data_IF_300134910952
#
_entry.id   IF_300134910952
#
_cell.length_a   1.000
_cell.length_b   1.000
_cell.length_c   1.000
_cell.angle_alpha   90.00
_cell.angle_beta   90.00
_cell.angle_gamma   90.00
#
_symmetry.space_group_name_H-M   'P 1'
#
loop_
_entity.id
_entity.type
_entity.pdbx_description
1 polymer ?
#
# COMPACT_ATOMS: atom_id res chain seq x y z
N UNK A 1 13.64 10.33 14.26
CA UNK A 1 14.04 9.74 12.57
C UNK A 1 12.67 10.41 11.92
N UNK A 2 13.14 10.59 10.13
CA UNK A 2 12.51 11.06 9.67
C UNK A 2 11.47 10.19 8.89
N UNK A 3 10.19 10.18 9.05
CA UNK A 3 9.17 9.40 8.01
C UNK A 3 8.43 10.12 6.92
N UNK A 4 8.16 9.81 5.89
CA UNK A 4 7.22 10.57 5.09
C UNK A 4 5.91 9.66 4.37
N UNK A 5 5.14 9.71 5.07
CA UNK A 5 4.02 8.77 4.48
C UNK A 5 3.01 10.02 3.50
N UNK A 6 2.50 8.98 2.41
CA UNK A 6 1.18 9.65 1.88
C UNK A 6 -0.08 9.07 2.42
N UNK A 7 -0.64 9.50 2.75
CA UNK A 7 -2.28 9.32 3.20
C UNK A 7 -3.23 10.08 2.63
N UNK A 8 -4.38 9.33 2.02
CA UNK A 8 -5.66 10.13 1.70
C UNK A 8 -6.41 10.60 3.11
N UNK A 9 -6.49 12.00 3.05
CA UNK A 9 -7.63 12.99 4.36
C UNK A 9 -8.38 12.46 4.80
N UNK A 10 -9.74 11.75 3.83
CA UNK A 10 -10.49 11.36 3.83
C UNK A 10 -10.22 9.34 4.11
N UNK A 11 -9.44 8.87 4.87
CA UNK A 11 -9.16 7.69 4.51
C UNK A 11 -9.25 7.63 6.55
N UNK A 12 -10.43 6.40 6.75
CA UNK A 12 -10.19 5.74 8.18
C UNK A 12 -8.39 5.20 8.66
N UNK A 13 -8.20 6.16 9.91
CA UNK A 13 -7.02 5.18 10.48
C UNK A 13 -7.57 3.94 11.33
N UNK A 14 -7.07 2.89 10.54
CA UNK A 14 -7.33 1.35 10.73
C UNK A 14 -6.31 1.00 11.93
N UNK A 15 -6.73 -0.25 12.58
CA UNK A 15 -5.68 -0.95 13.27
C UNK A 15 -5.24 -1.96 12.34
N UNK A 16 -5.53 -2.35 11.06
CA UNK A 16 -5.13 -3.04 10.46
C UNK A 16 -3.81 -2.65 10.23
N UNK A 17 -4.41 -0.75 9.42
CA UNK A 17 -3.54 -0.05 9.02
C UNK A 17 -2.10 -0.13 9.48
N UNK A 18 -2.44 0.69 11.54
CA UNK A 18 -1.04 0.52 12.07
C UNK A 18 -0.40 -0.84 12.06
N UNK A 19 -0.78 -1.97 12.12
CA UNK A 19 0.05 -3.03 12.37
C UNK A 19 0.79 -3.38 11.04
N UNK A 20 0.37 -3.25 9.97
CA UNK A 20 1.36 -3.27 8.74
C UNK A 20 2.22 -2.21 8.82
N UNK A 21 2.09 -0.70 9.20
CA UNK A 21 3.18 -0.39 9.39
C UNK A 21 4.52 -0.51 10.53
N UNK A 22 3.74 -1.00 11.59
CA UNK A 22 4.92 -1.77 12.99
C UNK A 22 5.37 -2.54 11.78
N UNK A 23 4.95 -3.53 11.24
CA UNK A 23 5.87 -4.25 10.87
C UNK A 23 7.15 -3.82 9.64
N UNK A 24 6.52 -3.11 9.10
CA UNK A 24 7.25 -1.70 8.41
C UNK A 24 8.52 -1.28 9.15
N UNK A 25 8.14 -0.62 10.14
CA UNK A 25 9.24 0.36 10.67
C UNK A 25 9.90 -0.56 11.37
N UNK A 26 9.66 -2.09 11.96
CA UNK A 26 10.21 -2.73 12.61
C UNK A 26 11.78 -3.52 11.58
N UNK A 27 11.61 -3.37 10.56
CA UNK A 27 11.77 -4.05 9.56
C UNK A 27 13.04 -2.83 9.12
N UNK A 28 14.85 -2.95 8.38
CA UNK A 28 14.98 -2.26 7.64
C UNK A 28 15.07 -2.06 6.41
N UNK A 29 13.79 -1.64 6.04
CA UNK A 29 13.29 -1.57 4.66
C UNK A 29 13.14 -0.02 4.59
N UNK A 30 13.62 0.54 3.51
CA UNK A 30 13.47 1.80 3.44
C UNK A 30 11.77 2.59 2.97
N UNK A 31 11.07 1.61 2.11
CA UNK A 31 10.03 1.79 1.43
C UNK A 31 8.61 0.73 2.15
N UNK A 32 7.59 1.22 2.00
CA UNK A 32 6.01 0.44 2.71
C UNK A 32 5.35 1.11 1.35
N UNK A 33 4.53 0.50 1.10
CA UNK A 33 3.36 -0.02 0.02
C UNK A 33 2.13 -0.70 0.65
N UNK A 34 0.72 -0.53 0.39
CA UNK A 34 -0.31 -1.40 1.23
C UNK A 34 -1.62 -1.37 -0.25
N UNK A 35 -1.86 -2.68 -0.42
CA UNK A 35 -2.89 -3.01 -1.65
C UNK A 35 -3.64 -3.58 -0.51
N UNK A 36 -4.83 -3.25 -0.16
CA UNK A 36 -5.68 -3.88 0.68
C UNK A 36 -7.65 -4.33 0.30
N UNK A 37 -7.53 -4.18 -1.21
CA UNK A 37 -8.80 -4.20 -1.98
C UNK A 37 -8.41 -4.81 -3.10
N UNK A 38 -9.23 -5.36 -4.17
CA UNK A 38 -9.00 -5.85 -5.06
C UNK A 38 -8.91 -5.40 -6.15
N UNK A 39 -9.67 -3.63 -6.03
CA UNK A 39 -9.28 -2.20 -7.28
C UNK A 39 -7.45 -2.23 -6.99
N UNK A 40 -7.11 -2.01 -5.85
CA UNK A 40 -5.55 -2.01 -5.63
C UNK A 40 -4.55 -2.96 -6.27
N UNK A 41 -5.44 -2.58 -8.17
CA UNK A 41 -3.87 -3.72 -8.65
C UNK A 41 -2.78 -2.50 -9.30
N UNK A 42 -2.21 -1.59 -8.48
CA UNK A 42 -1.16 -0.52 -8.68
C UNK A 42 0.13 -1.66 -7.69
N UNK A 43 1.26 -1.28 -8.03
CA UNK A 43 2.53 -1.27 -7.34
C UNK A 43 2.41 -0.13 -6.38
N UNK A 44 2.03 0.63 -6.27
CA UNK A 44 1.73 2.08 -5.36
C UNK A 44 0.95 2.67 -5.67
N UNK A 45 -0.39 2.92 -4.58
CA UNK A 45 -1.27 3.90 -4.43
C UNK A 45 -1.30 4.98 -3.97
N UNK A 46 -1.71 6.34 -4.66
CA UNK A 46 -0.88 7.65 -4.41
C UNK A 46 -1.29 8.02 -2.54
N UNK A 47 -2.07 7.26 -1.91
CA UNK A 47 -2.27 7.58 -0.86
C UNK A 47 -1.87 6.36 0.46
N UNK A 48 -1.56 5.23 0.00
CA UNK A 48 -1.46 4.05 0.84
C UNK A 48 0.10 3.53 0.54
N UNK A 49 1.41 4.35 1.21
CA UNK A 49 2.96 4.71 0.84
C UNK A 49 2.98 5.31 2.42
N UNK A 50 4.66 4.88 2.71
CA UNK A 50 5.99 5.59 3.58
C UNK A 50 7.11 4.85 3.01
N UNK A 51 7.89 6.29 3.06
CA UNK A 51 9.28 6.06 2.91
C UNK A 51 10.04 6.57 4.38
N UNK A 52 11.39 5.83 4.54
CA UNK A 52 12.24 6.25 5.40
C UNK A 52 13.81 7.13 4.60
N UNK A 53 13.32 8.11 4.40
CA UNK A 53 15.09 8.88 3.72
C UNK A 53 16.20 8.60 4.37
N UNK A 54 16.41 7.92 5.92
CA UNK A 54 17.26 8.20 6.27
C UNK A 54 18.22 6.88 5.71
N UNK A 55 17.15 5.64 5.27
CA UNK A 55 17.63 4.62 5.11
C UNK A 55 18.00 4.17 3.16
N UNK A 56 18.04 5.56 2.99
CA UNK A 56 18.12 5.56 1.32
C UNK A 56 17.89 6.89 1.11
N UNK A 57 19.32 7.86 1.19
CA UNK A 57 19.74 9.04 0.54
C UNK A 57 19.23 9.46 -0.48
N UNK A 58 19.76 8.16 -1.70
CA UNK A 58 19.80 8.43 -3.19
C UNK A 58 18.09 8.33 -3.26
N UNK A 59 17.21 7.89 -3.12
CA UNK A 59 15.67 7.67 -3.22
C UNK A 59 14.93 8.69 -2.56
N UNK A 60 15.59 9.16 -2.06
CA UNK A 60 15.18 10.74 -0.80
C UNK A 60 15.51 11.97 -2.13
N UNK A 61 16.45 12.35 -2.72
CA UNK A 61 16.89 12.72 -4.07
C UNK A 61 16.10 12.28 -4.98
N UNK A 62 15.99 11.13 -5.68
CA UNK A 62 15.34 11.10 -6.88
C UNK A 62 13.81 11.46 -6.48
N UNK A 63 13.38 10.83 -5.94
CA UNK A 63 11.66 11.53 -5.42
C UNK A 63 11.65 12.82 -5.70
N UNK A 64 12.51 14.10 -4.77
CA UNK A 64 12.78 15.62 -4.70
C UNK A 64 12.56 15.26 -6.27
N UNK A 65 13.58 15.09 -6.77
CA UNK A 65 14.21 15.50 -8.17
C UNK A 65 12.55 15.02 -9.27
N UNK A 66 12.09 14.03 -9.02
CA UNK A 66 11.08 13.80 -10.12
C UNK A 66 9.77 14.42 -9.41
N UNK A 67 9.58 14.96 -8.10
CA UNK A 67 8.29 15.26 -8.38
C UNK A 67 8.29 16.60 -8.57
N UNK A 68 9.87 17.34 -8.20
CA UNK A 68 9.81 19.18 -8.60
C UNK A 68 9.94 19.22 -10.12
N UNK A 69 9.79 18.02 -11.03
CA UNK A 69 10.11 18.13 -12.54
C UNK A 69 8.88 18.50 -12.82
N UNK A 70 8.81 20.03 -13.34
CA UNK A 70 7.24 20.25 -14.03
C UNK A 70 7.23 20.04 -15.45
N UNK A 71 8.48 19.74 -16.23
CA UNK A 71 8.38 19.10 -17.20
C UNK A 71 7.78 17.39 -17.30
N UNK A 72 7.79 16.52 -16.50
CA UNK A 72 7.79 15.50 -16.24
C UNK A 72 5.72 15.30 -15.59
N UNK A 73 5.63 16.16 -14.40
CA UNK A 73 5.02 16.17 -13.91
C UNK A 73 3.44 16.47 -15.02
N UNK A 74 4.06 17.76 -15.26
CA UNK A 74 2.39 18.08 -16.68
C UNK A 74 1.89 17.44 -17.23
N UNK A 75 2.12 15.83 -17.14
CA UNK A 75 2.32 14.81 -17.93
C UNK A 75 1.23 13.51 -16.93
N UNK A 76 0.88 13.68 -15.77
CA UNK A 76 0.46 13.15 -14.87
C UNK A 76 -0.33 14.45 -14.26
N UNK A 77 -1.73 14.45 -14.72
CA UNK A 77 -3.10 15.32 -14.41
C UNK A 77 -4.35 14.55 -13.76
N UNK A 78 -4.72 14.77 -12.94
CA UNK A 78 -6.49 14.80 -12.23
C UNK A 78 -5.50 13.13 -11.36
N UNK A 79 -5.79 11.74 -11.95
CA UNK A 79 -5.88 10.88 -11.10
C UNK A 79 -4.58 10.02 -11.31
N UNK A 80 -3.90 10.54 -11.94
CA UNK A 80 -2.85 10.02 -12.55
C UNK A 80 -1.47 9.70 -11.75
N UNK A 81 -1.56 10.39 -10.56
CA UNK A 81 -0.20 10.41 -9.49
C UNK A 81 0.24 8.48 -8.90
N UNK A 82 -1.09 7.95 -9.21
CA UNK A 82 -0.80 6.06 -9.18
C UNK A 82 0.37 5.59 -10.28
N UNK A 83 0.30 6.31 -11.75
CA UNK A 83 0.74 5.70 -13.05
C UNK A 83 2.19 6.83 -12.68
N UNK A 84 2.43 7.73 -12.13
CA UNK A 84 3.37 8.21 -11.89
C UNK A 84 4.44 7.50 -10.54
N UNK A 85 3.60 6.98 -9.62
CA UNK A 85 4.73 6.46 -9.08
C UNK A 85 5.12 5.36 -9.49
N UNK A 86 4.11 4.78 -10.23
CA UNK A 86 4.73 3.31 -10.70
C UNK A 86 5.42 3.09 -11.77
N UNK A 87 5.74 4.33 -12.86
CA UNK A 87 6.66 4.53 -13.74
C UNK A 87 8.12 5.15 -13.09
N UNK A 88 8.35 5.99 -12.42
CA UNK A 88 9.16 6.84 -11.62
C UNK A 88 9.70 6.46 -10.28
N UNK A 89 9.21 5.85 -9.30
CA UNK A 89 8.90 6.12 -7.99
C UNK A 89 9.79 4.42 -7.31
N UNK A 90 8.60 3.26 -8.09
CA UNK A 90 8.16 1.88 -7.78
C UNK A 90 9.41 1.11 -7.93
N UNK A 91 9.71 1.77 -9.60
CA UNK A 91 11.30 0.95 -10.27
C UNK A 91 12.45 0.89 -8.73
N UNK A 92 12.77 1.79 -8.65
CA UNK A 92 13.88 2.01 -6.78
C UNK A 92 13.24 1.45 -6.00
N UNK A 93 12.08 2.28 -5.33
CA UNK A 93 11.83 1.57 -4.33
C UNK A 93 11.41 0.72 -3.95
N UNK A 94 11.14 -0.35 -4.42
CA UNK A 94 10.71 -1.90 -4.49
C UNK A 94 12.10 -2.76 -4.54
N UNK A 95 13.63 -2.01 -4.46
CA UNK A 95 14.54 -3.13 -3.80
C UNK A 95 14.75 -2.68 -2.83
N UNK A 96 14.48 -2.07 -1.74
CA UNK A 96 13.99 -1.83 0.10
C UNK A 96 12.83 -1.45 0.14
N UNK A 97 11.82 -2.52 -0.12
CA UNK A 97 10.35 -2.34 0.09
C UNK A 97 9.73 -3.37 1.17
N UNK A 98 8.96 -3.20 2.21
CA UNK A 98 7.92 -3.86 2.29
C UNK A 98 6.56 -4.07 1.89
N UNK A 99 5.76 -4.67 1.12
CA UNK A 99 4.52 -4.15 0.41
C UNK A 99 3.54 -5.58 0.79
N UNK A 100 2.70 -5.18 1.82
CA UNK A 100 1.43 -5.65 2.06
C UNK A 100 0.35 -5.77 1.06
N UNK A 101 0.00 -6.91 0.43
CA UNK A 101 -1.45 -7.05 -0.58
C UNK A 101 -1.95 -8.43 -0.28
N UNK A 102 -3.64 -8.00 -0.39
CA UNK A 102 -4.64 -9.01 0.17
C UNK A 102 -5.25 -9.80 -0.60
N UNK A 103 -4.72 -9.30 -1.99
CA UNK A 103 -5.86 -9.58 -3.46
C UNK A 103 -4.67 -9.53 -4.88
N UNK A 104 -3.63 -8.79 -4.93
CA UNK A 104 -2.61 -8.45 -5.56
C UNK A 104 -1.73 -9.37 -6.11
N UNK A 105 -1.46 -9.73 -4.52
CA UNK A 105 0.00 -10.46 -4.10
C UNK A 105 1.17 -11.19 -5.13
N UNK A 106 -0.23 -12.11 -6.20
CA UNK A 106 0.58 -12.66 -7.40
C UNK A 106 0.49 -12.00 -8.26
N UNK A 107 0.31 -10.81 -8.55
CA UNK A 107 1.15 -10.30 -9.67
C UNK A 107 2.80 -10.14 -9.36
N UNK A 108 2.89 -9.69 -8.37
CA UNK A 108 4.41 -9.35 -7.68
C UNK A 108 5.14 -7.40 -7.95
N UNK A 109 4.36 -7.12 -9.27
CA UNK A 109 5.13 -5.83 -9.53
C UNK A 109 6.44 -5.68 -9.63
N UNK A 110 6.93 -6.84 -9.68
CA UNK A 110 8.47 -7.11 -9.74
C UNK A 110 9.17 -6.57 -8.16
N UNK A 111 8.31 -7.28 -7.19
CA UNK A 111 8.88 -7.13 -5.51
C UNK A 111 7.77 -8.08 -4.94
N UNK A 112 7.95 -9.20 -4.11
CA UNK A 112 7.06 -10.02 -3.72
C UNK A 112 6.78 -9.25 -2.72
N UNK A 113 5.29 -9.48 -2.71
CA UNK A 113 4.34 -9.41 -1.93
C UNK A 113 3.77 -10.05 -0.29
N UNK A 114 4.09 -9.30 0.53
CA UNK A 114 3.66 -10.17 1.94
C UNK A 114 1.87 -10.13 2.20
N UNK A 115 1.43 -10.77 2.79
CA UNK A 115 0.17 -10.74 3.62
C UNK A 115 0.27 -9.38 4.32
N UNK A 116 -0.89 -9.41 4.87
CA UNK A 116 -1.38 -8.49 6.13
C UNK A 116 -1.26 -9.00 7.38
N UNK A 117 -0.48 -8.31 8.05
CA UNK A 117 -0.63 -8.81 9.89
C UNK A 117 -1.45 -9.17 10.77
N UNK A 118 -3.05 -9.13 9.62
CA UNK A 118 -3.88 -9.69 10.75
C UNK A 118 -5.21 -9.78 9.94
N UNK A 119 -6.20 -10.55 10.48
CA UNK A 119 -7.18 -10.90 10.19
C UNK A 119 -8.51 -10.10 9.89
N UNK A 120 -9.05 -9.90 9.15
CA UNK A 120 -10.46 -9.12 9.41
C UNK A 120 -11.20 -9.78 10.24
N UNK A 121 -12.20 -9.14 10.98
CA UNK A 121 -12.86 -9.86 12.25
C UNK A 121 -14.34 -10.59 11.15
N UNK A 122 -14.57 -9.98 10.39
CA UNK A 122 -15.79 -10.20 10.10
C UNK A 122 -16.08 -10.16 8.37
N UNK A 123 -16.99 -10.45 7.42
CA UNK A 123 -17.76 -10.64 6.17
C UNK A 123 -17.69 -9.40 6.01
N UNK A 124 -19.14 -8.63 7.11
CA UNK A 124 -19.40 -7.15 7.01
C UNK A 124 -18.25 -6.31 7.11
N UNK A 125 -17.29 -6.48 7.80
CA UNK A 125 -16.24 -5.52 8.07
C UNK A 125 -15.45 -5.50 6.99
N UNK A 126 -15.52 -6.63 5.70
CA UNK A 126 -14.55 -6.42 4.51
C UNK A 126 -14.69 -5.32 3.71
N UNK A 127 -15.97 -4.66 3.82
CA UNK A 127 -15.83 -3.51 3.13
C UNK A 127 -15.00 -2.42 3.79
N UNK A 128 -14.52 -2.80 5.14
CA UNK A 128 -13.47 -1.93 5.34
C UNK A 128 -12.00 -1.62 4.79
N UNK A 129 -11.24 -1.12 4.14
CA UNK A 129 -9.84 -1.32 3.73
C UNK A 129 -8.71 -0.42 3.78
N UNK A 130 -7.87 -0.34 4.07
CA UNK A 130 -6.53 0.68 3.96
C UNK A 130 -6.88 1.14 2.90
N UNK A 131 -7.01 2.69 3.64
CA UNK A 131 -7.49 3.72 2.57
C UNK A 131 -9.05 4.15 1.91
N UNK A 132 -10.44 3.09 2.41
CA UNK A 132 -11.30 3.79 2.21
C UNK A 132 -11.91 4.88 2.59
N UNK A 133 -11.96 5.53 2.02
CA UNK A 133 -13.01 6.95 2.15
C UNK A 133 -14.35 6.39 3.69
N UNK A 134 -14.07 7.55 4.62
CA UNK A 134 -14.86 7.53 5.40
C UNK A 134 -16.62 7.74 5.45
N UNK A 135 -17.25 6.93 5.92
CA UNK A 135 -17.13 6.04 7.06
C UNK A 135 -16.90 5.05 6.80
N UNK A 136 -15.89 4.14 6.99
CA UNK A 136 -15.81 3.46 6.76
C UNK A 136 -16.70 2.10 6.72
N UNK A 137 -17.10 1.38 6.27
CA UNK A 137 -18.40 0.54 5.94
C UNK A 137 -19.66 0.98 6.33
N UNK A 138 -19.75 1.98 4.92
CA UNK A 138 -20.84 2.90 4.40
C UNK A 138 -21.88 1.68 4.21
N UNK A 139 -23.31 1.42 4.61
CA UNK A 139 -24.11 0.94 3.85
C UNK A 139 -24.35 0.76 2.81
N UNK A 140 -24.35 -0.85 2.23
CA UNK A 140 -24.55 -1.19 0.77
C UNK A 140 -23.10 -1.62 -0.10
N UNK A 141 -21.89 -1.67 -0.08
CA UNK A 141 -21.18 -2.01 -0.57
C UNK A 141 -20.91 -3.40 -0.10
N UNK A 142 -20.49 -4.28 -1.54
CA UNK A 142 -20.61 -5.78 -1.34
C UNK A 142 -19.49 -6.20 -0.76
N UNK A 143 -19.26 -7.16 -0.05
CA UNK A 143 -17.96 -7.71 0.52
C UNK A 143 -17.13 -8.22 -0.42
N UNK A 144 -15.98 -7.87 -0.66
CA UNK A 144 -14.60 -8.68 -1.66
C UNK A 144 -14.82 -9.98 -1.87
N UNK A 145 -15.27 -10.52 -1.66
CA UNK A 145 -15.02 -12.32 -1.13
C UNK A 145 -14.14 -12.48 -0.09
N UNK A 146 -13.34 -13.82 -0.37
CA UNK A 146 -12.30 -14.02 0.47
C UNK A 146 -11.03 -14.16 -0.54
N UNK A 147 -9.81 -13.54 0.41
CA UNK A 147 -9.00 -13.12 -0.36
C UNK A 147 -7.96 -14.80 -0.60
N UNK A 148 -7.54 -14.87 -2.55
CA UNK A 148 -6.89 -15.62 -2.92
C UNK A 148 -5.84 -16.40 -1.40
N UNK A 149 -5.83 -17.68 -1.93
CA UNK A 149 -5.17 -18.54 -1.24
C UNK A 149 -3.29 -18.22 -0.95
N UNK A 150 -2.97 -17.95 -1.98
CA UNK A 150 -1.36 -17.60 -1.87
C UNK A 150 -1.11 -15.95 -1.55
N UNK A 151 -2.29 -15.38 -0.96
CA UNK A 151 -2.13 -14.04 -0.54
C UNK A 151 -2.73 -13.86 0.99
N UNK A 152 -2.56 -15.21 1.54
CA UNK A 152 -2.95 -15.37 2.46
C UNK A 152 -1.75 -15.60 3.71
N UNK A 153 -1.04 -15.46 4.98
CA UNK A 153 -0.24 -16.07 5.77
C UNK A 153 0.10 -17.28 5.76
N UNK A 154 1.31 -17.85 5.56
CA UNK A 154 1.52 -19.24 5.94
C UNK A 154 1.31 -19.76 7.00
N UNK A 155 1.75 -19.14 8.45
CA UNK A 155 1.21 -19.06 9.37
C UNK A 155 -0.41 -19.04 9.99
N UNK A 156 -0.99 -18.41 8.85
CA UNK A 156 -2.46 -18.02 9.18
C UNK A 156 -3.63 -18.86 7.62
N UNK A 157 -3.28 -19.85 6.90
CA UNK A 157 -3.90 -20.30 5.99
C UNK A 157 -5.29 -20.14 6.02
N UNK A 158 -6.06 -20.48 7.17
CA UNK A 158 -7.38 -19.76 7.96
C UNK A 158 -8.02 -18.80 7.84
N UNK A 159 -7.19 -17.72 7.59
CA UNK A 159 -7.78 -16.24 7.08
C UNK A 159 -8.02 -15.79 5.96
N UNK A 160 -9.48 -16.23 5.80
CA UNK A 160 -9.94 -16.45 4.77
C UNK A 160 -10.40 -14.64 4.23
N UNK A 161 -10.29 -13.46 5.43
CA UNK A 161 -10.67 -12.32 5.05
C UNK A 161 -9.33 -11.73 5.80
N UNK A 162 -8.28 -11.69 4.44
CA UNK A 162 -7.55 -10.59 4.03
C UNK A 162 -7.99 -9.59 3.21
#
# INVERSE_FOLDING_TARGET
MYLVMSRDLDSALTKREREAVDVWLASNKSFHAMRDHPMHSVPMLGGMWGFRPSLNRNLSRLIHDKIHNQDLIRNYTGRADQGFLAAHIWPFAKASAIAHDSFSCAHGFGHPAQPFPTQRPLANETNCFVGCVRPCCGHGRMPFGQCPIQCRPNEHPEWIYC
#
